data_IF_053990096886
#
_entry.id   IF_053990096886
#
_cell.length_a   1.000
_cell.length_b   1.000
_cell.length_c   1.000
_cell.angle_alpha   90.00
_cell.angle_beta   90.00
_cell.angle_gamma   90.00
#
_symmetry.space_group_name_H-M   'P 1'
#
loop_
_entity.id
_entity.type
_entity.pdbx_description
1 polymer ?
#
# COMPACT_ATOMS: atom_id res chain seq x y z
N UNK A 1 -5.08 -2.08 26.81
CA UNK A 1 -5.97 -2.20 27.66
C UNK A 1 -4.96 -2.38 28.76
N UNK A 2 -5.20 -4.09 28.59
CA UNK A 2 -4.06 -5.35 29.99
C UNK A 2 -2.90 -4.56 30.04
N UNK A 3 -2.06 -3.85 29.59
CA UNK A 3 -0.84 -2.91 30.09
C UNK A 3 -1.33 -1.83 30.79
N UNK A 4 -1.92 -1.04 30.38
CA UNK A 4 -2.38 0.15 31.42
C UNK A 4 -3.44 -0.37 32.70
N UNK A 5 -3.97 -1.41 32.91
CA UNK A 5 -4.46 -1.96 33.97
C UNK A 5 -3.57 -2.64 34.83
N UNK A 6 -2.37 -3.42 33.90
CA UNK A 6 -1.80 -4.13 34.92
C UNK A 6 -0.65 -2.96 36.07
N UNK A 7 0.02 -2.07 34.99
CA UNK A 7 0.54 -0.85 35.64
C UNK A 7 -0.40 -0.09 36.72
N UNK A 8 -1.61 -0.32 36.62
CA UNK A 8 -1.93 0.78 37.51
C UNK A 8 -2.32 -0.43 38.88
N UNK A 9 -2.46 -1.91 38.79
CA UNK A 9 -2.60 -2.60 39.70
C UNK A 9 -1.37 -2.56 40.25
N UNK A 10 0.06 -2.53 39.56
CA UNK A 10 1.53 -2.52 39.96
C UNK A 10 1.68 -1.06 41.06
N UNK A 11 0.92 -0.04 40.55
CA UNK A 11 0.69 0.99 41.30
C UNK A 11 0.36 1.16 42.61
N UNK A 12 -1.06 -0.09 43.04
CA UNK A 12 -2.09 0.36 43.88
C UNK A 12 -1.34 -0.86 44.31
N UNK A 13 -0.18 -1.60 44.71
CA UNK A 13 0.14 -2.91 45.27
C UNK A 13 -0.41 -3.99 45.33
N UNK A 14 -1.78 -3.86 44.38
CA UNK A 14 -2.84 -4.97 44.20
C UNK A 14 -2.44 -6.41 43.16
N UNK A 15 -1.03 -6.28 42.34
CA UNK A 15 -0.91 -7.34 42.24
C UNK A 15 -0.59 -8.73 41.94
N UNK A 16 -0.17 -8.91 43.39
CA UNK A 16 0.18 -10.57 43.45
C UNK A 16 -1.07 -11.43 43.34
N UNK A 17 -2.34 -10.75 44.08
CA UNK A 17 -3.27 -11.53 43.46
C UNK A 17 -4.30 -11.68 42.07
N UNK A 18 -3.38 -10.86 41.31
CA UNK A 18 -4.18 -10.90 40.06
C UNK A 18 -3.27 -11.64 38.53
N UNK A 19 -1.60 -11.83 39.55
CA UNK A 19 -0.87 -12.21 37.86
C UNK A 19 -1.36 -13.20 37.22
N UNK A 20 -2.30 -13.89 37.40
CA UNK A 20 -2.93 -15.45 36.70
C UNK A 20 -3.80 -14.73 36.30
N UNK A 21 -4.79 -13.61 36.36
CA UNK A 21 -5.60 -13.04 36.05
C UNK A 21 -4.56 -12.37 34.25
N UNK A 22 -3.75 -11.80 34.59
CA UNK A 22 -2.86 -11.17 33.26
C UNK A 22 -2.21 -12.50 32.67
N UNK A 23 -1.78 -13.53 32.81
CA UNK A 23 -0.81 -14.20 32.44
C UNK A 23 -1.80 -15.19 31.41
N UNK A 24 -3.48 -15.61 32.24
CA UNK A 24 -4.46 -16.13 31.82
C UNK A 24 -4.95 -15.37 30.31
N UNK A 25 -5.18 -13.92 30.56
CA UNK A 25 -5.16 -12.88 29.92
C UNK A 25 -4.76 -12.47 27.91
N UNK A 26 -3.24 -12.33 29.02
CA UNK A 26 -2.03 -12.85 27.63
C UNK A 26 -1.92 -14.28 26.97
N UNK A 27 -2.44 -15.25 27.41
CA UNK A 27 -2.18 -16.32 26.59
C UNK A 27 -3.61 -16.15 25.50
N UNK A 28 -5.32 -16.34 26.42
CA UNK A 28 -6.14 -16.04 25.30
C UNK A 28 -6.09 -14.93 24.47
N UNK A 29 -5.31 -13.31 24.44
CA UNK A 29 -4.96 -12.88 23.39
C UNK A 29 -4.04 -13.55 22.43
N UNK A 30 -3.07 -14.18 22.84
CA UNK A 30 -2.30 -14.88 21.95
C UNK A 30 -2.75 -16.05 21.39
N UNK A 31 -3.98 -16.49 21.65
CA UNK A 31 -4.46 -17.88 21.03
C UNK A 31 -5.65 -17.33 19.83
N UNK A 32 -5.66 -16.25 20.30
CA UNK A 32 -7.02 -15.32 19.62
C UNK A 32 -5.76 -14.73 18.50
N UNK A 33 -5.15 -13.62 18.42
CA UNK A 33 -4.47 -13.37 17.46
C UNK A 33 -3.77 -14.35 16.45
N UNK A 34 -3.33 -15.60 17.36
CA UNK A 34 -3.12 -16.40 16.24
C UNK A 34 -4.58 -17.74 15.35
N UNK A 35 -6.11 -17.46 15.85
CA UNK A 35 -6.93 -17.65 15.03
C UNK A 35 -6.83 -16.86 14.05
N UNK A 36 -7.07 -15.79 14.72
CA UNK A 36 -7.15 -14.13 13.62
C UNK A 36 -5.98 -14.45 12.10
N UNK A 37 -5.05 -14.80 12.58
CA UNK A 37 -3.87 -14.90 11.29
C UNK A 37 -4.14 -16.14 10.62
N UNK A 38 -4.68 -16.95 11.47
CA UNK A 38 -4.59 -18.19 9.98
C UNK A 38 -6.29 -17.90 9.21
N UNK A 39 -6.93 -17.20 9.82
CA UNK A 39 -8.47 -17.10 8.92
C UNK A 39 -7.74 -16.08 7.84
N UNK A 40 -7.01 -15.00 8.48
CA UNK A 40 -6.68 -13.92 7.35
C UNK A 40 -5.94 -14.41 6.55
N UNK A 41 -4.98 -15.17 6.78
CA UNK A 41 -4.29 -15.90 5.82
C UNK A 41 -4.94 -16.45 4.25
N UNK A 42 -5.63 -17.48 4.96
CA UNK A 42 -6.91 -18.43 4.55
C UNK A 42 -7.42 -17.18 2.98
N UNK A 43 -8.32 -16.68 3.78
CA UNK A 43 -9.09 -15.70 3.03
C UNK A 43 -8.32 -14.49 1.99
N UNK A 44 -7.61 -14.19 2.61
CA UNK A 44 -6.67 -12.85 2.07
C UNK A 44 -5.49 -13.52 0.59
N UNK A 45 -5.03 -14.94 1.30
CA UNK A 45 -3.49 -15.54 0.28
C UNK A 45 -4.53 -15.76 -1.01
N UNK A 46 -5.15 -17.63 -0.38
CA UNK A 46 -5.55 -18.80 -1.06
C UNK A 46 -6.69 -17.82 -2.04
N UNK A 47 -7.36 -17.31 -1.86
CA UNK A 47 -8.73 -16.67 -2.26
C UNK A 47 -7.93 -15.95 -3.53
N UNK A 48 -7.10 -14.92 -3.38
CA UNK A 48 -6.82 -14.05 -3.97
C UNK A 48 -5.46 -14.94 -5.12
N UNK A 49 -4.75 -16.10 -5.04
CA UNK A 49 -4.50 -16.79 -6.02
C UNK A 49 -5.19 -17.43 -7.28
N UNK A 50 -6.21 -18.01 -6.40
CA UNK A 50 -7.28 -18.97 -6.82
C UNK A 50 -8.23 -17.94 -8.41
N UNK A 51 -8.27 -16.61 -7.58
CA UNK A 51 -9.19 -15.62 -8.26
C UNK A 51 -7.92 -14.94 -9.77
N UNK A 52 -7.07 -15.10 -9.53
CA UNK A 52 -5.83 -14.39 -10.35
C UNK A 52 -5.52 -15.42 -11.25
N UNK A 53 -6.08 -16.62 -11.24
CA UNK A 53 -5.67 -18.01 -12.30
C UNK A 53 -6.83 -17.49 -12.92
N UNK A 54 -8.06 -17.89 -12.29
CA UNK A 54 -9.36 -17.53 -12.92
C UNK A 54 -9.65 -16.50 -13.84
N UNK A 55 -8.67 -15.24 -13.30
CA UNK A 55 -8.71 -13.74 -14.12
C UNK A 55 -7.76 -14.02 -15.37
N UNK A 56 -6.81 -14.96 -15.49
CA UNK A 56 -5.80 -14.99 -16.77
C UNK A 56 -6.55 -15.85 -17.66
N UNK A 57 -7.27 -16.89 -17.07
CA UNK A 57 -7.80 -18.07 -17.98
C UNK A 57 -9.11 -16.94 -18.44
N UNK A 58 -9.72 -15.95 -17.69
CA UNK A 58 -11.07 -15.39 -18.63
C UNK A 58 -10.54 -14.50 -19.61
N UNK A 59 -9.43 -13.58 -19.43
CA UNK A 59 -8.39 -12.98 -20.32
C UNK A 59 -8.15 -13.51 -21.37
N UNK A 60 -7.68 -14.92 -21.49
CA UNK A 60 -7.40 -15.35 -22.70
C UNK A 60 -8.67 -16.09 -23.39
N UNK A 61 -9.94 -16.50 -22.41
CA UNK A 61 -10.82 -16.42 -23.59
C UNK A 61 -11.80 -15.27 -24.12
N UNK A 62 -11.60 -14.42 -23.16
CA UNK A 62 -12.03 -13.05 -24.05
C UNK A 62 -11.26 -12.59 -25.42
N UNK A 63 -10.14 -12.79 -25.28
CA UNK A 63 -9.07 -12.77 -26.47
C UNK A 63 -9.00 -13.70 -27.67
N UNK A 64 -9.56 -15.05 -27.49
CA UNK A 64 -9.86 -16.03 -28.06
C UNK A 64 -11.54 -15.38 -29.09
N UNK A 65 -12.26 -14.72 -28.57
CA UNK A 65 -13.49 -14.58 -28.94
C UNK A 65 -13.26 -12.68 -29.69
N UNK A 66 -12.16 -12.18 -29.26
CA UNK A 66 -12.16 -10.71 -29.82
C UNK A 66 -11.93 -10.94 -31.30
N UNK A 67 -12.41 -10.00 -32.29
CA UNK A 67 -12.35 -9.98 -33.34
C UNK A 67 -10.31 -9.54 -34.18
N UNK A 68 -10.44 -10.48 -35.43
CA UNK A 68 -8.64 -9.97 -35.39
C UNK A 68 -8.22 -8.72 -35.88
N UNK A 69 -9.65 -7.68 -35.93
CA UNK A 69 -8.87 -6.34 -36.68
C UNK A 69 -8.32 -5.90 -34.98
N UNK A 70 -8.80 -6.36 -34.03
CA UNK A 70 -7.95 -5.98 -33.03
C UNK A 70 -6.35 -6.17 -32.23
N UNK A 71 -6.17 -7.36 -32.88
CA UNK A 71 -4.94 -7.66 -32.83
C UNK A 71 -4.11 -6.96 -33.69
N UNK A 72 -4.58 -6.15 -35.18
CA UNK A 72 -4.02 -5.36 -35.78
C UNK A 72 -3.57 -4.71 -35.40
N UNK A 73 -4.54 -3.51 -34.06
CA UNK A 73 -4.33 -2.57 -33.28
C UNK A 73 -3.64 -2.34 -31.88
N UNK A 74 -3.30 -3.46 -31.32
CA UNK A 74 -2.81 -4.03 -30.34
C UNK A 74 -1.27 -4.73 -30.77
N UNK A 75 -0.51 -4.85 -29.95
CA UNK A 75 1.11 -5.49 -30.18
C UNK A 75 0.98 -6.74 -29.08
N UNK A 76 1.29 -8.29 -29.83
CA UNK A 76 1.14 -9.48 -28.95
C UNK A 76 1.86 -9.01 -28.01
N UNK A 77 3.24 -8.40 -27.59
CA UNK A 77 4.22 -8.27 -26.50
C UNK A 77 2.98 -7.49 -25.32
N UNK A 78 2.45 -6.24 -25.71
CA UNK A 78 1.72 -5.68 -24.74
C UNK A 78 0.51 -6.71 -24.30
N UNK A 79 0.15 -7.04 -25.24
CA UNK A 79 -1.10 -8.22 -24.87
C UNK A 79 -0.56 -8.95 -23.60
N UNK A 80 0.40 -9.88 -23.97
CA UNK A 80 1.10 -10.73 -22.93
C UNK A 80 1.90 -10.05 -22.06
N UNK A 81 2.18 -9.04 -21.98
CA UNK A 81 2.14 -8.00 -20.64
C UNK A 81 1.40 -7.65 -19.78
N UNK A 82 0.09 -7.60 -20.70
CA UNK A 82 -1.36 -7.55 -19.85
C UNK A 82 -1.60 -8.48 -18.89
N UNK A 83 -1.48 -9.81 -19.71
CA UNK A 83 -2.15 -10.73 -18.84
C UNK A 83 -0.94 -11.54 -17.83
N UNK A 84 0.14 -11.31 -18.05
CA UNK A 84 1.22 -11.96 -17.52
C UNK A 84 1.54 -10.68 -16.27
N UNK A 85 1.94 -9.46 -16.39
CA UNK A 85 2.25 -8.68 -15.49
C UNK A 85 1.19 -7.52 -14.91
N UNK A 86 0.30 -6.98 -15.70
CA UNK A 86 -0.75 -6.74 -15.02
C UNK A 86 -1.23 -7.84 -14.05
N UNK A 87 -1.70 -8.40 -14.17
CA UNK A 87 -2.58 -9.47 -13.59
C UNK A 87 -1.88 -9.59 -12.48
N UNK A 88 -0.59 -9.69 -12.56
CA UNK A 88 0.56 -10.41 -11.30
C UNK A 88 0.54 -9.06 -10.23
N UNK A 89 0.49 -7.55 -10.83
CA UNK A 89 0.22 -6.43 -10.04
C UNK A 89 -0.91 -6.01 -9.27
N UNK A 90 -2.08 -6.93 -10.21
CA UNK A 90 -3.03 -6.52 -9.64
C UNK A 90 -3.40 -7.50 -8.30
N UNK A 91 -2.91 -8.69 -8.58
CA UNK A 91 -2.90 -10.00 -7.45
C UNK A 91 -2.05 -9.55 -6.35
N UNK A 92 -1.31 -8.63 -6.38
CA UNK A 92 -0.15 -8.43 -4.96
C UNK A 92 -0.97 -6.91 -4.87
N UNK A 93 -2.09 -6.06 -5.45
CA UNK A 93 -2.69 -4.94 -4.88
C UNK A 93 -3.49 -5.41 -3.98
N UNK A 94 -4.24 -6.62 -4.56
CA UNK A 94 -5.49 -7.80 -4.25
C UNK A 94 -5.16 -8.70 -2.82
N UNK A 95 -4.18 -9.01 -2.77
CA UNK A 95 -3.13 -10.03 -1.67
C UNK A 95 -2.99 -8.91 -0.56
N UNK A 96 -1.68 -8.03 -0.86
CA UNK A 96 -1.31 -7.37 0.29
C UNK A 96 -1.65 -5.78 0.63
N UNK A 97 -2.13 -5.14 -0.51
CA UNK A 97 -2.16 -3.68 -0.28
C UNK A 97 -3.56 -3.43 0.29
N UNK A 98 -4.36 -3.61 -0.75
CA UNK A 98 -5.45 -3.14 -0.34
C UNK A 98 -6.30 -3.98 1.17
N UNK A 99 -5.74 -5.72 1.53
CA UNK A 99 -6.29 -6.10 3.09
C UNK A 99 -5.26 -5.13 4.09
N UNK A 100 -3.99 -5.02 4.07
CA UNK A 100 -3.22 -4.25 4.81
C UNK A 100 -4.13 -2.54 5.43
N UNK A 101 -3.98 -2.06 3.86
CA UNK A 101 -5.20 -0.58 4.20
C UNK A 101 -6.03 -0.91 4.66
N UNK A 102 -7.41 -1.86 4.72
CA UNK A 102 -8.45 -2.06 5.44
C UNK A 102 -8.43 -2.48 6.58
N UNK A 103 -7.19 -3.29 7.09
CA UNK A 103 -7.05 -4.09 8.38
C UNK A 103 -6.48 -2.54 9.08
N UNK A 104 -5.64 -2.03 8.62
CA UNK A 104 -5.12 -0.63 9.25
C UNK A 104 -5.84 0.21 9.83
N UNK A 105 -6.89 0.61 8.99
CA UNK A 105 -8.03 1.82 8.80
C UNK A 105 -9.25 1.54 10.29
N UNK A 106 -9.31 0.03 10.18
CA UNK A 106 -10.48 -1.07 10.91
C UNK A 106 -9.57 -0.99 12.43
N UNK A 107 -8.59 -1.27 11.85
CA UNK A 107 -7.90 -1.12 13.81
C UNK A 107 -7.38 -0.11 14.31
N UNK A 108 -7.38 1.12 13.54
CA UNK A 108 -7.06 2.55 14.19
C UNK A 108 -8.39 3.19 14.48
N UNK A 109 -9.82 2.57 13.83
CA UNK A 109 -10.90 2.96 14.37
C UNK A 109 -11.17 2.56 15.21
N UNK A 110 -11.03 1.02 15.77
CA UNK A 110 -11.25 0.60 16.95
C UNK A 110 -10.62 1.17 17.80
N UNK A 111 -8.93 1.28 18.01
CA UNK A 111 -8.43 2.22 18.72
C UNK A 111 -9.28 3.41 19.24
N UNK A 112 -9.64 4.20 18.22
CA UNK A 112 -9.55 5.89 18.49
C UNK A 112 -11.19 5.64 18.84
N UNK A 113 -11.88 5.06 18.90
CA UNK A 113 -13.59 4.99 20.13
C UNK A 113 -12.63 4.25 21.27
N UNK A 114 -11.82 3.56 21.55
CA UNK A 114 -11.00 3.72 22.47
C UNK A 114 -10.41 4.64 23.45
N UNK A 115 -9.42 5.79 22.55
CA UNK A 115 -9.23 6.80 22.69
C UNK A 115 -9.97 7.74 23.38
N UNK A 116 -10.96 8.13 22.65
CA UNK A 116 -11.92 8.64 23.34
C UNK A 116 -13.03 9.00 24.30
N UNK A 117 -12.79 7.27 24.93
CA UNK A 117 -13.08 6.86 25.92
C UNK A 117 -12.34 7.21 27.42
N UNK A 118 -11.07 7.51 26.83
CA UNK A 118 -10.39 8.01 28.13
C UNK A 118 -10.17 9.47 28.75
N UNK A 119 -9.93 9.92 27.20
CA UNK A 119 -9.62 11.97 26.87
C UNK A 119 -10.13 11.77 26.10
N UNK A 120 -11.25 12.77 25.59
CA UNK A 120 -11.43 13.23 24.25
C UNK A 120 -10.91 14.52 23.54
N UNK A 121 -10.03 15.23 24.28
CA UNK A 121 -9.36 16.35 24.31
C UNK A 121 -8.14 15.14 23.32
N UNK A 122 -7.51 14.99 24.03
CA UNK A 122 -5.82 13.84 23.70
C UNK A 122 -6.61 13.11 22.99
N UNK A 123 -7.48 12.46 22.54
CA UNK A 123 -7.73 12.03 21.31
C UNK A 123 -7.80 12.62 19.83
N UNK A 124 -8.46 13.57 19.73
CA UNK A 124 -8.73 14.74 18.63
C UNK A 124 -7.00 14.90 18.71
N UNK A 125 -6.47 15.48 19.53
CA UNK A 125 -4.95 15.49 19.49
C UNK A 125 -4.28 14.79 18.77
N UNK A 126 -4.35 13.35 19.01
CA UNK A 126 -4.18 12.28 18.39
C UNK A 126 -4.01 12.02 17.32
N UNK A 127 -5.39 12.35 16.45
CA UNK A 127 -6.45 11.53 15.26
C UNK A 127 -6.28 12.60 14.42
N UNK A 128 -6.45 13.93 14.39
CA UNK A 128 -6.70 15.38 13.37
C UNK A 128 -5.26 14.52 12.40
N UNK A 129 -4.21 14.43 12.45
CA UNK A 129 -3.40 13.89 11.57
C UNK A 129 -3.43 12.96 10.66
N UNK A 130 -4.28 11.70 11.09
CA UNK A 130 -4.64 10.68 9.98
C UNK A 130 -5.43 11.26 9.12
N UNK A 131 -6.76 11.95 9.13
CA UNK A 131 -7.14 12.08 7.62
C UNK A 131 -6.53 13.40 6.95
N UNK A 132 -5.79 13.95 7.69
CA UNK A 132 -4.74 15.38 6.66
C UNK A 132 -3.59 14.51 5.62
N UNK A 133 -3.23 13.35 6.67
CA UNK A 133 -2.21 12.52 5.52
C UNK A 133 -3.06 11.28 4.81
N UNK A 134 -3.95 11.44 4.86
CA UNK A 134 -4.89 10.28 3.64
C UNK A 134 -5.77 11.18 2.73
N UNK A 135 -5.60 13.02 2.95
CA UNK A 135 -6.24 13.57 2.28
C UNK A 135 -4.83 13.65 1.52
N UNK A 136 -3.42 14.05 1.78
CA UNK A 136 -2.89 14.84 1.12
C UNK A 136 -2.06 13.17 0.15
N UNK A 137 -1.90 11.86 0.28
CA UNK A 137 -2.07 10.69 -0.58
C UNK A 137 -3.13 10.36 -1.51
N UNK A 138 -4.54 10.67 -1.14
CA UNK A 138 -5.20 10.74 -1.97
C UNK A 138 -5.54 11.89 -2.97
N UNK A 139 -5.20 12.98 -2.80
CA UNK A 139 -5.58 14.60 -3.94
C UNK A 139 -4.44 14.22 -4.74
N UNK A 140 -2.92 13.51 -4.45
CA UNK A 140 -1.97 12.96 -5.20
C UNK A 140 -2.36 12.40 -6.07
N UNK A 141 -3.46 11.86 -6.28
CA UNK A 141 -3.83 10.17 -7.08
C UNK A 141 -3.87 10.95 -8.79
N UNK A 142 -4.26 11.89 -9.12
CA UNK A 142 -4.18 12.58 -10.50
C UNK A 142 -2.81 12.51 -10.47
N UNK A 143 -2.14 12.91 -9.65
CA UNK A 143 -0.78 13.34 -10.46
C UNK A 143 0.08 11.87 -10.84
N UNK A 144 -0.08 11.09 -9.85
CA UNK A 144 0.48 9.91 -9.40
C UNK A 144 0.30 8.99 -10.66
N UNK A 145 -1.22 9.16 -10.97
CA UNK A 145 -1.61 8.46 -12.29
C UNK A 145 -1.29 8.53 -13.12
N UNK A 146 -1.24 9.74 -13.75
CA UNK A 146 -0.56 10.02 -14.84
C UNK A 146 0.99 10.11 -14.77
N UNK A 147 1.73 10.16 -14.01
CA UNK A 147 3.17 9.80 -13.68
C UNK A 147 3.71 8.39 -14.15
N UNK A 148 2.84 6.93 -13.58
CA UNK A 148 2.79 6.20 -14.12
C UNK A 148 1.94 5.88 -15.27
N UNK A 149 1.62 5.97 -15.68
CA UNK A 149 0.84 6.45 -17.39
C UNK A 149 2.18 6.55 -18.17
N UNK A 150 2.67 7.26 -17.98
CA UNK A 150 3.85 8.01 -18.93
C UNK A 150 4.37 6.72 -18.49
N UNK A 151 5.08 6.50 -17.48
CA UNK A 151 6.28 5.58 -16.97
C UNK A 151 5.89 3.87 -17.83
N UNK A 152 4.76 3.82 -17.94
CA UNK A 152 4.52 2.61 -18.49
C UNK A 152 4.65 2.53 -19.99
N UNK A 153 4.34 3.50 -20.67
CA UNK A 153 4.43 3.51 -22.07
C UNK A 153 5.69 4.05 -22.69
N UNK A 154 6.75 4.51 -21.91
CA UNK A 154 8.14 4.15 -21.94
C UNK A 154 8.69 2.98 -21.77
N UNK A 155 8.05 2.50 -21.05
CA UNK A 155 8.50 0.88 -20.19
C UNK A 155 8.02 -0.21 -21.75
N UNK A 156 7.11 -0.06 -22.53
CA UNK A 156 6.53 -0.23 -23.42
C UNK A 156 7.19 -0.54 -24.34
N UNK A 157 7.75 1.06 -24.86
CA UNK A 157 8.59 1.23 -26.13
C UNK A 157 10.20 0.54 -25.95
N UNK A 158 10.41 0.65 -24.50
CA UNK A 158 11.76 -0.18 -24.39
C UNK A 158 11.96 -1.73 -24.48
N UNK A 159 10.72 -1.82 -24.10
CA UNK A 159 10.28 -3.76 -24.85
C UNK A 159 10.27 -3.77 -26.00
N UNK A 160 9.65 -3.13 -26.44
CA UNK A 160 9.22 -3.37 -28.32
C UNK A 160 11.02 -3.23 -29.44
N UNK A 161 11.82 -2.06 -28.86
CA UNK A 161 12.87 -2.00 -28.82
C UNK A 161 13.87 -3.15 -28.58
N UNK A 162 13.47 -3.44 -27.33
CA UNK A 162 14.82 -4.96 -27.08
C UNK A 162 14.21 -6.25 -27.93
N UNK A 163 12.89 -6.18 -28.19
CA UNK A 163 12.46 -7.43 -28.66
C UNK A 163 12.70 -7.16 -30.34
N UNK A 164 12.02 -6.15 -30.68
CA UNK A 164 13.14 -5.64 -32.04
C UNK A 164 14.22 -5.81 -32.78
N UNK A 165 15.51 -5.51 -31.30
CA UNK A 165 16.56 -6.58 -31.51
C UNK A 165 16.82 -7.15 -32.02
N UNK A 166 16.33 -8.41 -30.65
CA UNK A 166 16.20 -9.71 -30.38
C UNK A 166 15.44 -10.06 -31.95
N UNK A 167 14.72 -10.27 -32.64
CA UNK A 167 14.48 -10.42 -33.61
C UNK A 167 15.34 -10.36 -34.94
N UNK A 168 15.84 -9.33 -34.89
CA UNK A 168 16.58 -8.57 -36.16
C UNK A 168 18.18 -8.89 -35.95
N UNK A 169 18.03 -9.26 -34.72
CA UNK A 169 19.90 -9.86 -34.04
C UNK A 169 20.70 -10.56 -35.31
N UNK A 170 20.62 -10.82 -36.27
CA UNK A 170 21.19 -12.08 -37.53
C UNK A 170 21.57 -10.69 -38.16
N UNK A 171 20.65 -9.71 -38.86
CA UNK A 171 20.58 -8.99 -39.95
C UNK A 171 21.61 -7.61 -39.61
N UNK A 172 21.26 -6.85 -38.22
CA UNK A 172 22.02 -6.34 -37.24
C UNK A 172 23.58 -6.74 -37.73
N UNK A 173 23.90 -7.94 -37.13
CA UNK A 173 25.32 -8.30 -37.85
C UNK A 173 25.46 -8.53 -38.81
N UNK A 174 24.53 -9.11 -39.59
CA UNK A 174 25.39 -9.24 -40.88
C UNK A 174 25.36 -8.10 -41.96
N UNK A 175 24.49 -6.73 -41.54
CA UNK A 175 24.92 -5.75 -42.26
C UNK A 175 26.03 -4.43 -41.26
N UNK A 176 26.23 -5.19 -40.03
CA UNK A 176 27.22 -4.32 -39.09
C UNK A 176 26.37 -3.51 -38.56
N UNK A 177 25.31 -3.56 -38.27
CA UNK A 177 24.56 -2.14 -37.77
C UNK A 177 24.40 -1.92 -36.30
N UNK A 178 24.90 -2.78 -35.48
CA UNK A 178 24.60 -3.36 -33.98
C UNK A 178 24.82 -1.91 -32.96
N UNK A 179 25.91 -1.12 -33.52
CA UNK A 179 26.46 -0.15 -32.77
C UNK A 179 25.12 1.12 -32.61
N UNK A 180 24.75 1.29 -33.83
CA UNK A 180 23.68 2.54 -34.38
C UNK A 180 22.54 2.21 -33.71
N UNK A 181 21.98 0.76 -33.69
CA UNK A 181 20.73 0.26 -33.09
C UNK A 181 20.99 0.09 -31.67
N UNK A 182 21.86 0.07 -30.90
CA UNK A 182 22.02 0.19 -29.45
C UNK A 182 22.11 1.21 -29.14
N UNK A 183 22.88 2.66 -29.73
CA UNK A 183 22.64 3.65 -29.43
C UNK A 183 20.82 4.43 -29.36
N UNK A 184 20.13 4.12 -30.11
CA UNK A 184 18.92 3.87 -30.58
C UNK A 184 17.84 3.45 -29.27
N UNK A 185 18.35 2.01 -28.93
CA UNK A 185 17.89 1.52 -27.43
C UNK A 185 18.22 2.31 -26.51
N UNK A 186 19.54 2.70 -26.42
CA UNK A 186 20.08 3.25 -24.90
C UNK A 186 19.47 4.15 -24.61
N UNK A 187 19.12 5.07 -25.66
CA UNK A 187 18.31 6.01 -25.39
C UNK A 187 16.89 6.18 -24.49
N UNK A 188 16.25 4.75 -25.33
CA UNK A 188 14.99 4.62 -24.53
C UNK A 188 14.90 3.91 -23.58
N UNK A 189 16.04 3.29 -23.48
CA UNK A 189 16.39 2.87 -21.89
C UNK A 189 16.61 4.01 -20.94
N UNK A 190 17.61 5.32 -20.96
CA UNK A 190 17.72 5.78 -20.45
C UNK A 190 16.65 6.90 -20.23
N UNK A 191 15.14 6.88 -21.13
CA UNK A 191 13.99 7.59 -20.94
C UNK A 191 13.49 7.04 -20.36
N UNK A 192 13.14 5.83 -20.14
CA UNK A 192 12.51 4.81 -18.59
C UNK A 192 13.26 5.00 -17.66
N UNK A 193 14.64 5.34 -17.07
CA UNK A 193 15.20 5.46 -16.04
C UNK A 193 15.07 6.91 -15.59
N UNK A 194 15.13 7.46 -16.53
CA UNK A 194 14.79 9.28 -16.05
C UNK A 194 13.37 9.39 -15.44
N UNK A 195 12.36 8.97 -16.12
CA UNK A 195 11.48 9.04 -15.85
C UNK A 195 10.66 7.84 -14.60
N UNK A 196 11.61 7.01 -14.99
CA UNK A 196 11.17 6.38 -13.01
C UNK A 196 11.85 6.91 -12.05
N UNK A 197 13.03 7.57 -12.11
CA UNK A 197 13.35 8.60 -11.22
C UNK A 197 11.99 9.99 -10.83
N UNK A 198 11.99 10.50 -12.02
CA UNK A 198 10.34 11.48 -11.62
C UNK A 198 9.37 11.18 -11.28
N UNK A 199 8.83 9.48 -11.01
CA UNK A 199 7.87 8.82 -11.12
C UNK A 199 8.14 8.69 -9.56
N UNK A 200 9.32 8.20 -8.73
CA UNK A 200 9.76 7.89 -7.55
C UNK A 200 9.77 9.01 -6.70
N UNK A 201 10.55 10.00 -7.03
CA UNK A 201 10.29 11.33 -6.37
C UNK A 201 9.26 11.83 -6.43
N UNK A 202 7.91 11.95 -7.22
CA UNK A 202 7.15 12.30 -7.12
C UNK A 202 5.97 11.72 -6.42
N UNK A 203 6.05 10.74 -5.79
CA UNK A 203 5.05 9.32 -4.98
C UNK A 203 5.92 9.97 -3.41
N UNK A 204 7.28 9.87 -3.67
CA UNK A 204 7.91 9.98 -2.03
C UNK A 204 7.51 11.36 -1.66
N UNK A 205 7.44 12.43 -2.34
CA UNK A 205 6.87 13.73 -2.16
C UNK A 205 6.19 13.37 -0.89
N UNK A 206 4.73 13.10 -1.88
CA UNK A 206 3.40 12.94 -1.45
C UNK A 206 3.33 12.04 -0.38
N UNK A 207 4.28 11.35 0.14
CA UNK A 207 3.80 10.22 1.16
C UNK A 207 4.46 10.45 2.15
N UNK A 208 5.66 10.48 1.77
CA UNK A 208 7.06 11.18 2.79
C UNK A 208 6.20 12.34 3.27
N UNK A 209 5.75 13.78 2.64
CA UNK A 209 5.03 14.43 3.19
C UNK A 209 3.72 13.79 4.09
N UNK A 210 3.04 12.96 3.81
CA UNK A 210 1.96 12.12 4.67
C UNK A 210 2.17 11.93 6.02
N UNK A 211 3.48 11.21 5.77
CA UNK A 211 4.08 10.39 6.95
C UNK A 211 4.99 11.07 7.52
N UNK A 212 5.49 12.11 7.90
CA UNK A 212 5.75 13.48 8.27
C UNK A 212 4.81 14.10 8.88
N UNK A 213 3.77 14.19 8.63
CA UNK A 213 2.62 14.60 9.75
C UNK A 213 1.88 13.86 10.28
N UNK A 214 2.06 12.52 9.87
CA UNK A 214 1.73 11.63 11.16
C UNK A 214 2.67 11.86 12.30
N UNK A 215 3.97 11.67 12.32
CA UNK A 215 4.83 12.05 13.19
C UNK A 215 4.61 13.43 14.24
N UNK A 216 4.10 14.68 13.33
CA UNK A 216 3.89 15.72 14.12
C UNK A 216 2.12 15.33 15.21
N UNK A 217 1.49 14.28 14.64
CA UNK A 217 0.49 13.79 15.90
C UNK A 217 1.08 13.30 17.47
N UNK A 218 2.14 12.80 17.49
CA UNK A 218 2.70 12.85 18.68
C UNK A 218 3.26 13.89 19.37
N UNK A 219 3.82 14.95 18.70
CA UNK A 219 4.23 16.02 19.09
C UNK A 219 2.96 17.24 19.47
N UNK A 220 2.01 16.81 18.99
CA UNK A 220 0.83 17.50 19.46
C UNK A 220 -0.01 17.16 20.63
N UNK A 221 0.10 15.36 20.88
CA UNK A 221 -0.04 14.81 21.93
C UNK A 221 0.35 14.88 23.44
N UNK A 222 1.94 15.19 22.29
CA UNK A 222 2.78 15.68 23.85
C UNK A 222 2.58 17.30 24.56
N UNK A 223 2.36 17.29 23.57
CA UNK A 223 2.28 19.34 23.44
C UNK A 223 0.63 19.52 24.56
N UNK A 224 -0.32 18.90 23.99
CA UNK A 224 -1.62 19.12 24.68
C UNK A 224 -1.38 18.05 25.92
N UNK A 225 -1.29 17.04 26.05
CA UNK A 225 -1.28 16.40 27.08
C UNK A 225 -0.10 16.78 28.33
N UNK A 226 0.63 17.48 27.77
CA UNK A 226 2.05 18.20 29.03
C UNK A 226 0.83 19.70 29.60
N UNK A 227 0.17 20.41 28.75
CA UNK A 227 -0.15 21.46 28.81
C UNK A 227 -1.76 20.90 30.38
N UNK A 228 -2.36 19.92 30.20
CA UNK A 228 -3.15 19.64 30.28
C UNK A 228 -2.70 18.74 31.79
N UNK A 229 -2.09 17.72 32.03
CA UNK A 229 -1.06 17.54 33.13
C UNK A 229 -0.69 18.65 34.12
N UNK A 230 -0.04 19.65 33.53
CA UNK A 230 0.36 20.67 34.31
C UNK A 230 -0.64 21.53 34.63
N UNK A 231 -2.09 21.40 34.35
CA UNK A 231 -3.09 21.85 34.85
C UNK A 231 -3.59 20.95 35.75
N UNK A 232 -3.27 19.72 36.12
CA UNK A 232 -4.08 18.49 36.63
C UNK A 232 -5.21 18.18 36.48
N UNK A 233 -5.36 18.38 35.24
CA UNK A 233 -6.55 17.86 34.65
C UNK A 233 -6.58 16.30 34.15
N UNK A 234 -5.25 16.10 33.64
CA UNK A 234 -4.73 14.62 33.06
C UNK A 234 -3.94 13.92 34.08
N UNK A 235 -4.22 12.66 34.08
CA UNK A 235 -3.09 11.66 35.10
C UNK A 235 -1.90 11.53 34.56
N UNK A 236 -0.98 11.32 35.36
CA UNK A 236 0.63 10.93 34.56
C UNK A 236 0.24 9.40 34.05
N UNK A 237 -0.36 8.90 34.14
CA UNK A 237 -0.59 7.24 33.49
C UNK A 237 -1.13 7.43 32.37
N UNK A 238 -2.20 7.83 32.26
CA UNK A 238 -3.15 8.27 31.10
C UNK A 238 -2.30 9.14 30.54
N UNK A 239 -1.53 10.49 30.42
CA UNK A 239 -0.68 10.72 29.47
C UNK A 239 0.62 9.83 28.52
N UNK A 240 1.20 9.20 29.61
CA UNK A 240 2.10 8.55 29.10
C UNK A 240 1.07 6.94 28.46
N UNK A 241 0.67 6.56 28.91
CA UNK A 241 -0.32 5.54 27.56
C UNK A 241 -1.26 6.18 26.15
N UNK A 242 -1.48 7.43 26.31
CA UNK A 242 -1.81 8.28 25.16
C UNK A 242 -0.08 8.07 24.08
N UNK A 243 0.88 8.37 24.94
CA UNK A 243 2.38 8.51 24.08
C UNK A 243 2.44 6.93 23.40
N UNK A 244 2.03 6.09 24.32
CA UNK A 244 2.57 4.69 23.77
C UNK A 244 1.65 4.15 22.98
N UNK A 245 0.16 4.47 23.12
CA UNK A 245 -0.65 4.24 21.69
C UNK A 245 -0.73 4.66 20.61
N UNK A 246 -0.56 6.05 20.87
CA UNK A 246 0.01 6.94 19.43
C UNK A 246 1.13 6.83 18.60
N UNK A 247 2.25 6.12 19.26
CA UNK A 247 3.46 5.89 18.94
C UNK A 247 3.08 4.47 18.10
N UNK A 248 2.38 3.84 18.72
CA UNK A 248 2.11 2.31 17.88
C UNK A 248 0.98 2.60 16.52
N UNK A 249 -0.06 3.43 16.82
CA UNK A 249 -1.09 3.55 15.60
C UNK A 249 -0.10 3.90 14.15
N UNK A 250 0.75 4.85 14.35
CA UNK A 250 1.47 5.54 13.28
C UNK A 250 2.46 4.62 12.55
N UNK A 251 2.53 3.34 12.74
CA UNK A 251 3.54 2.53 12.10
C UNK A 251 2.56 1.93 11.03
N UNK A 252 1.67 1.11 11.30
CA UNK A 252 0.30 0.36 10.39
C UNK A 252 0.22 1.70 9.56
N UNK A 253 -0.43 3.21 9.68
CA UNK A 253 -0.79 4.28 9.35
C UNK A 253 0.43 4.60 8.19
N UNK A 254 1.44 4.85 8.73
CA UNK A 254 2.82 4.86 7.58
C UNK A 254 2.63 4.08 6.05
N UNK A 255 2.36 2.86 6.48
CA UNK A 255 2.52 1.50 5.75
C UNK A 255 1.07 1.42 4.83
N UNK A 256 0.01 2.14 5.84
CA UNK A 256 -1.44 1.96 5.33
C UNK A 256 -1.24 3.06 3.88
N UNK A 257 -0.43 4.28 4.12
CA UNK A 257 -0.43 5.40 3.49
C UNK A 257 0.14 5.31 1.81
N UNK A 258 1.22 4.24 2.03
CA UNK A 258 2.14 3.28 1.21
C UNK A 258 1.38 2.44 -0.02
N UNK A 259 0.50 1.89 0.64
CA UNK A 259 -0.31 0.76 0.37
C UNK A 259 -1.78 1.70 -0.47
N UNK A 260 -2.04 2.68 0.13
CA UNK A 260 -2.84 3.74 -0.63
C UNK A 260 -2.35 4.41 -1.67
N UNK A 261 -1.34 4.37 -1.82
CA UNK A 261 -0.19 4.82 -3.41
C UNK A 261 -0.21 4.03 -4.13
N UNK A 262 0.47 2.80 -3.53
CA UNK A 262 0.39 1.95 -4.32
C UNK A 262 -0.93 1.20 -4.88
N UNK A 263 -1.91 1.12 -4.90
CA UNK A 263 -3.34 0.57 -5.03
C UNK A 263 -3.89 1.83 -6.47
N UNK A 264 -3.40 3.21 -5.71
CA UNK A 264 -3.40 4.29 -6.54
C UNK A 264 -2.73 4.27 -8.09
N UNK A 265 -1.13 3.91 -8.08
CA UNK A 265 -0.26 3.96 -9.02
C UNK A 265 -0.84 2.15 -9.97
N UNK A 266 -1.30 1.19 -9.14
CA UNK A 266 -2.32 -0.17 -10.14
C UNK A 266 -3.74 0.03 -10.84
N UNK A 267 -3.75 1.04 -10.50
CA UNK A 267 -5.47 1.56 -11.30
C UNK A 267 -4.97 1.71 -12.73
N UNK A 268 -3.18 1.72 -13.37
CA UNK A 268 -3.40 1.77 -14.63
C UNK A 268 -3.38 0.64 -15.14
N UNK A 269 -2.53 -0.41 -14.52
CA UNK A 269 -3.00 -2.03 -15.25
C UNK A 269 -4.68 -2.18 -14.96
N UNK A 270 -5.20 -1.86 -14.02
CA UNK A 270 -7.10 -1.86 -13.89
C UNK A 270 -7.41 -1.60 -14.99
N UNK A 271 -7.01 -0.29 -15.67
CA UNK A 271 -7.39 0.45 -16.97
C UNK A 271 -7.40 -0.26 -17.79
N UNK A 272 -6.29 -1.17 -18.00
CA UNK A 272 -5.45 -2.10 -19.72
C UNK A 272 -6.43 -3.41 -19.35
N UNK A 273 -6.74 -3.48 -18.28
CA UNK A 273 -7.47 -5.06 -18.11
C UNK A 273 -8.38 -4.66 -18.60
N UNK A 274 -9.37 -4.02 -17.77
CA UNK A 274 -10.83 -2.97 -18.14
C UNK A 274 -10.91 -3.32 -20.12
N UNK A 275 -9.86 -2.91 -20.86
CA UNK A 275 -10.23 -2.37 -22.13
C UNK A 275 -10.31 -3.61 -22.70
N UNK A 276 -9.20 -4.58 -21.87
CA UNK A 276 -9.71 -6.17 -23.13
C UNK A 276 -10.68 -6.70 -22.65
N UNK A 277 -11.47 -6.40 -21.48
CA UNK A 277 -12.73 -6.85 -20.61
C UNK A 277 -14.17 -6.52 -21.18
N UNK A 278 -13.43 -5.40 -21.64
CA UNK A 278 -15.26 -4.33 -21.62
C UNK A 278 -15.25 -4.21 -23.60
N UNK A 279 -13.92 -4.52 -24.10
CA UNK A 279 -14.32 -4.82 -25.58
C UNK A 279 -15.35 -5.72 -25.97
N UNK A 280 -15.86 -5.02 -27.44
CA UNK A 280 -17.20 -5.68 -27.65
C UNK A 280 -16.40 -7.57 -28.79
N UNK A 281 -17.41 -8.42 -28.66
CA UNK A 281 -17.15 -9.69 -29.19
C UNK A 281 -17.71 -10.20 -30.47
#
# INVERSE_FOLDING_TARGET
>A
ALLYYLVRDYMAGNLGDKVLFYVAGCLIAFVLIGISTYIQYNATFLSTYVESGVRRVTLAEKLRKIPLSFFGKKDLSDLTSTIMNDCAQMETASSHFIPELFGACISTALIAVGLFFFDWRMAIAALWVLPVSFLIVGCSGKVQKSLNKKQMVLKMACADGIQECLENVRDLQAYNTQEDYMKGLTGKIKAVEKHAIVTELGTAVFVGSSQMILKLGIATVALVGGVLLAKGELDILTFFMFLMVVSRIYDPMQISLQNLAAVIASGVQSDRLDEILSHEV
#
